data_IF_515643744847
#
_entry.id   IF_515643744847
#
_cell.length_a   1.000
_cell.length_b   1.000
_cell.length_c   1.000
_cell.angle_alpha   90.00
_cell.angle_beta   90.00
_cell.angle_gamma   90.00
#
_symmetry.space_group_name_H-M   'P 1'
#
loop_
_entity.id
_entity.type
_entity.pdbx_description
1 polymer ?
#
# COMPACT_ATOMS: atom_id res chain seq x y z
N UNK A 1 -31.96 -10.38 -47.51
CA UNK A 1 -31.42 -11.44 -46.01
C UNK A 1 -30.03 -11.79 -45.77
N UNK A 2 -29.39 -11.52 -45.68
CA UNK A 2 -27.69 -11.82 -45.58
C UNK A 2 -27.50 -11.27 -44.22
N UNK A 3 -27.71 -12.55 -42.98
CA UNK A 3 -27.40 -11.76 -42.05
C UNK A 3 -25.85 -11.57 -41.58
N UNK A 4 -25.15 -10.84 -41.25
CA UNK A 4 -24.61 -10.56 -39.82
C UNK A 4 -24.14 -11.65 -38.97
N UNK A 5 -22.91 -11.77 -38.94
CA UNK A 5 -22.38 -12.24 -38.13
C UNK A 5 -20.55 -12.15 -38.04
N UNK A 6 -20.22 -10.64 -37.92
CA UNK A 6 -18.95 -10.28 -37.28
C UNK A 6 -18.74 -9.64 -36.41
N UNK A 7 -17.80 -10.00 -35.21
CA UNK A 7 -17.66 -8.84 -34.61
C UNK A 7 -18.15 -9.84 -32.88
N UNK A 8 -17.59 -10.62 -32.49
CA UNK A 8 -17.54 -10.69 -30.85
C UNK A 8 -15.71 -11.31 -30.95
N UNK A 9 -15.22 -10.99 -30.85
CA UNK A 9 -13.72 -11.40 -30.82
C UNK A 9 -12.76 -10.14 -29.89
N UNK A 10 -13.07 -9.12 -29.84
CA UNK A 10 -12.42 -7.48 -28.94
C UNK A 10 -12.97 -7.15 -27.75
N UNK A 11 -12.69 -7.93 -26.71
CA UNK A 11 -13.08 -7.64 -25.00
C UNK A 11 -11.81 -8.55 -24.20
N UNK A 12 -11.30 -8.64 -24.31
CA UNK A 12 -10.43 -9.20 -23.05
C UNK A 12 -8.98 -8.92 -22.80
N UNK A 13 -8.61 -7.62 -23.19
CA UNK A 13 -7.43 -6.68 -22.87
C UNK A 13 -7.28 -5.34 -22.41
N UNK A 14 -8.19 -4.93 -21.60
CA UNK A 14 -8.29 -4.41 -20.48
C UNK A 14 -8.27 -4.56 -19.74
N UNK A 15 -7.55 -4.94 -18.64
CA UNK A 15 -7.11 -5.18 -16.95
C UNK A 15 -5.41 -5.67 -16.82
N UNK A 16 -4.58 -4.90 -17.72
CA UNK A 16 -2.82 -4.27 -16.79
C UNK A 16 -3.10 -3.14 -17.32
N UNK A 17 -3.70 -2.13 -15.66
CA UNK A 17 -3.58 -0.91 -15.60
C UNK A 17 -2.96 -0.73 -13.57
N UNK A 18 -1.47 -1.57 -13.34
CA UNK A 18 -0.82 -1.03 -12.49
C UNK A 18 -1.16 0.76 -12.11
N UNK A 19 -2.07 0.95 -11.69
CA UNK A 19 -1.72 2.38 -11.52
C UNK A 19 -2.47 2.44 -9.96
N UNK A 20 -0.66 2.27 -9.94
CA UNK A 20 -0.13 2.34 -8.19
C UNK A 20 -0.54 3.90 -8.09
N UNK A 21 -1.11 5.02 -7.39
CA UNK A 21 -0.23 6.24 -6.73
C UNK A 21 0.21 6.29 -5.73
N UNK A 22 1.20 5.88 -5.26
CA UNK A 22 2.34 6.21 -4.24
C UNK A 22 2.08 8.13 -4.18
N UNK A 23 1.42 7.93 -2.64
CA UNK A 23 1.13 9.50 -2.53
C UNK A 23 2.53 10.37 -2.68
N UNK A 24 2.73 11.48 -3.76
CA UNK A 24 4.08 11.79 -3.18
C UNK A 24 4.14 13.36 -2.48
N UNK A 25 5.07 13.41 -2.32
CA UNK A 25 5.37 14.55 -1.03
C UNK A 25 4.91 16.00 -1.04
N UNK A 26 4.25 16.29 -0.05
CA UNK A 26 3.58 17.67 0.04
C UNK A 26 2.33 18.64 -0.92
N UNK A 27 1.38 17.14 -1.42
CA UNK A 27 -0.27 17.22 -1.65
C UNK A 27 -1.18 16.50 -1.69
N UNK A 28 -1.86 16.58 -0.53
CA UNK A 28 -3.07 15.82 -0.34
C UNK A 28 -3.63 15.43 -1.76
N UNK A 29 -3.95 14.52 -1.95
CA UNK A 29 -4.95 13.92 -2.84
C UNK A 29 -6.11 14.39 -2.52
N UNK A 30 -7.60 14.37 -2.93
CA UNK A 30 -8.61 14.29 -2.77
C UNK A 30 -9.29 12.86 -2.41
N UNK A 31 -10.01 12.45 -1.77
CA UNK A 31 -10.22 10.80 -1.72
C UNK A 31 -12.04 11.26 -2.94
N UNK A 32 -11.90 10.13 -3.64
CA UNK A 32 -12.62 9.53 -4.10
C UNK A 32 -13.74 8.75 -3.30
N UNK A 33 -14.96 8.50 -3.77
CA UNK A 33 -16.06 7.51 -2.74
C UNK A 33 -15.68 6.35 -3.00
N UNK A 34 -15.50 5.52 -2.17
CA UNK A 34 -14.55 4.33 -1.67
C UNK A 34 -13.19 4.28 -1.88
N UNK A 35 -12.66 5.39 -1.26
CA UNK A 35 -10.99 5.28 -1.32
C UNK A 35 -10.75 6.32 0.03
N UNK A 36 -9.60 5.88 0.69
CA UNK A 36 -8.85 5.71 1.92
C UNK A 36 -7.34 5.97 1.74
N UNK A 37 -6.54 6.24 2.53
CA UNK A 37 -5.35 6.11 2.91
C UNK A 37 -4.57 4.96 4.01
N UNK A 38 -3.80 4.13 2.88
CA UNK A 38 -3.05 3.39 4.19
C UNK A 38 -1.49 3.49 4.29
N UNK A 39 -1.62 4.14 5.48
CA UNK A 39 -0.41 4.23 5.92
C UNK A 39 0.70 3.02 6.42
N UNK A 40 1.55 2.82 6.17
CA UNK A 40 2.54 1.90 6.43
C UNK A 40 4.36 2.69 6.69
N UNK A 41 5.25 2.02 7.65
CA UNK A 41 6.26 2.05 7.92
C UNK A 41 6.83 0.91 7.99
N UNK A 42 8.11 1.18 7.12
CA UNK A 42 9.23 -0.01 7.23
C UNK A 42 10.58 0.39 7.07
N UNK A 43 11.16 -0.55 8.36
CA UNK A 43 12.40 -0.68 9.09
C UNK A 43 13.38 -1.29 8.74
N UNK A 44 14.41 -1.31 7.56
CA UNK A 44 14.90 -2.22 6.91
C UNK A 44 16.54 -2.38 7.11
N UNK A 45 16.56 -3.50 7.44
CA UNK A 45 18.12 -3.48 8.00
C UNK A 45 19.00 -3.73 6.59
N UNK A 46 18.52 -4.15 5.27
CA UNK A 46 19.08 -3.81 4.22
C UNK A 46 18.06 -3.70 2.95
N UNK A 47 18.62 -3.30 1.85
CA UNK A 47 17.61 -2.54 0.48
C UNK A 47 16.91 -3.62 0.62
N UNK A 48 15.28 -3.61 -0.20
CA UNK A 48 14.79 -4.26 -0.33
C UNK A 48 14.22 -4.20 -2.55
N UNK A 49 13.66 -5.22 -2.75
CA UNK A 49 13.50 -4.64 -4.04
C UNK A 49 12.23 -4.43 -4.34
N UNK A 50 11.21 -5.02 -3.54
CA UNK A 50 10.19 -4.48 -3.10
C UNK A 50 9.33 -5.29 -2.66
N UNK A 51 8.23 -4.69 -1.96
CA UNK A 51 7.12 -4.87 -0.73
C UNK A 51 5.92 -5.43 -1.83
N UNK A 52 5.03 -6.54 -1.73
CA UNK A 52 3.92 -6.50 -2.23
C UNK A 52 2.53 -6.65 -1.31
N UNK A 53 1.83 -5.68 -1.44
CA UNK A 53 0.27 -5.59 -1.01
C UNK A 53 -0.41 -6.29 -1.38
N UNK A 54 -1.56 -6.73 -1.62
CA UNK A 54 -2.23 -7.43 -1.97
C UNK A 54 -3.93 -6.91 -1.17
N UNK A 55 -4.93 -6.38 -2.35
CA UNK A 55 -6.39 -6.56 -1.89
C UNK A 55 -6.93 -7.92 -1.73
N UNK A 56 -7.55 -8.50 -0.39
CA UNK A 56 -7.75 -9.87 -0.30
C UNK A 56 -9.25 -10.15 -0.98
N UNK A 57 -10.11 -9.64 -1.44
CA UNK A 57 -11.44 -9.08 -1.33
C UNK A 57 -11.29 -9.41 -3.09
N UNK A 58 -10.43 -8.53 -4.14
CA UNK A 58 -10.49 -7.95 -5.33
C UNK A 58 -9.63 -8.79 -5.90
N UNK A 59 -7.77 -9.28 -5.12
CA UNK A 59 -7.19 -9.87 -5.55
C UNK A 59 -5.90 -9.21 -6.31
N UNK A 60 -6.58 -7.97 -6.54
CA UNK A 60 -5.67 -6.33 -6.82
C UNK A 60 -4.15 -6.07 -5.91
N UNK A 61 -2.97 -5.66 -6.42
CA UNK A 61 -1.38 -5.90 -5.83
C UNK A 61 -1.22 -4.74 -6.29
N UNK A 62 -0.20 -3.78 -4.79
CA UNK A 62 0.20 -2.72 -4.86
C UNK A 62 2.10 -3.15 -4.74
N UNK A 63 3.08 -2.78 -5.48
CA UNK A 63 4.12 -2.56 -5.47
C UNK A 63 4.84 -1.92 -4.32
N UNK A 64 5.57 -1.19 -3.57
CA UNK A 64 6.26 -0.53 -2.71
C UNK A 64 8.00 -0.93 -3.17
N UNK A 65 8.13 0.04 -3.78
CA UNK A 65 9.52 -0.30 -3.46
C UNK A 65 10.93 0.44 -5.14
N UNK A 66 12.05 0.14 -5.59
CA UNK A 66 13.26 -0.11 -4.22
C UNK A 66 12.91 0.67 -3.42
N UNK A 67 13.08 0.32 -2.05
CA UNK A 67 13.18 0.71 -0.67
C UNK A 67 15.36 0.28 -0.09
N UNK A 68 15.30 1.35 0.49
CA UNK A 68 16.88 1.67 0.90
C UNK A 68 16.85 1.25 2.09
N UNK A 69 18.06 0.62 2.54
CA UNK A 69 18.16 0.33 4.44
C UNK A 69 17.46 1.59 5.18
N UNK A 70 17.12 1.23 6.19
CA UNK A 70 16.46 2.02 6.96
C UNK A 70 14.93 2.50 7.33
N UNK A 71 14.52 3.37 8.13
CA UNK A 71 13.07 3.64 8.13
C UNK A 71 12.66 4.52 6.88
N UNK A 72 11.40 4.16 6.52
CA UNK A 72 10.80 4.42 5.70
C UNK A 72 9.62 4.69 5.57
N UNK A 73 8.43 5.85 5.39
CA UNK A 73 6.78 5.65 5.73
C UNK A 73 6.11 5.91 4.04
N UNK A 74 5.49 5.38 4.31
CA UNK A 74 4.64 5.52 2.85
C UNK A 74 3.37 5.61 3.28
N UNK A 75 2.46 6.59 2.35
CA UNK A 75 1.20 6.59 2.23
C UNK A 75 0.30 6.35 0.70
N UNK A 76 -0.68 4.66 0.70
CA UNK A 76 -0.77 4.82 -0.46
C UNK A 76 -2.76 5.15 -0.38
N UNK A 77 -3.07 5.88 -2.03
CA UNK A 77 -3.77 5.87 -1.98
C UNK A 77 -4.89 4.46 -2.14
N UNK A 78 -6.11 4.04 -1.70
CA UNK A 78 -6.34 2.61 -2.55
C UNK A 78 -7.95 3.03 -2.06
N UNK A 79 -8.96 1.95 -2.90
CA UNK A 79 -10.03 1.82 -2.50
C UNK A 79 -10.06 1.17 -1.00
N UNK A 80 -11.14 1.47 -0.50
CA UNK A 80 -11.39 0.50 0.72
C UNK A 80 -11.69 -1.04 0.64
N UNK A 81 -11.09 -1.51 1.39
CA UNK A 81 -11.53 -3.23 1.74
C UNK A 81 -10.30 -3.53 2.70
N UNK A 82 -9.87 -5.14 2.97
CA UNK A 82 -9.12 -6.03 3.27
C UNK A 82 -7.66 -5.94 2.89
N UNK A 83 -6.35 -5.48 2.88
CA UNK A 83 -4.87 -5.39 2.45
C UNK A 83 -3.89 -6.68 3.29
N UNK A 84 -3.33 -7.19 2.46
CA UNK A 84 -2.63 -7.96 3.06
C UNK A 84 -1.02 -7.89 2.48
N UNK A 85 0.22 -7.41 3.24
CA UNK A 85 1.39 -8.03 2.98
C UNK A 85 1.51 -9.10 2.27
N UNK A 86 1.60 -9.30 1.21
CA UNK A 86 1.69 -10.83 0.70
C UNK A 86 3.20 -11.36 0.40
N UNK A 87 3.67 -10.43 0.09
CA UNK A 87 5.31 -10.95 -0.60
C UNK A 87 6.63 -9.60 -0.01
N UNK A 88 7.66 -10.35 0.60
CA UNK A 88 9.05 -9.29 0.32
C UNK A 88 9.68 -9.71 -0.56
N UNK A 89 10.27 -8.50 -1.47
CA UNK A 89 11.58 -8.88 -2.13
C UNK A 89 12.56 -8.67 -1.59
N UNK A 90 13.69 -9.37 -1.50
CA UNK A 90 15.06 -8.77 -0.55
C UNK A 90 16.23 -9.95 -1.19
N UNK A 91 17.72 -9.58 -1.59
CA UNK A 91 18.37 -10.40 -1.76
C UNK A 91 17.83 -11.44 -3.30
N UNK A 92 17.20 -10.81 -4.52
CA UNK A 92 16.71 -11.86 -5.27
C UNK A 92 15.66 -13.01 -4.46
N UNK A 93 15.36 -12.97 -3.37
CA UNK A 93 14.54 -14.07 -2.65
C UNK A 93 13.35 -13.51 -2.59
N UNK A 94 12.40 -14.27 -3.47
CA UNK A 94 10.84 -13.85 -2.81
C UNK A 94 10.37 -14.32 -1.62
N UNK A 95 9.83 -13.77 -0.28
CA UNK A 95 9.46 -14.27 0.72
C UNK A 95 7.60 -14.11 0.48
N UNK A 96 7.05 -15.26 0.28
CA UNK A 96 5.71 -15.53 0.14
C UNK A 96 4.67 -15.49 1.43
N UNK A 97 4.42 -14.91 2.10
CA UNK A 97 3.68 -15.20 3.07
C UNK A 97 2.26 -16.05 2.80
N UNK A 98 2.53 -17.16 3.68
CA UNK A 98 0.87 -17.93 3.44
C UNK A 98 -0.21 -17.65 4.45
N UNK A 99 -1.16 -17.76 4.23
CA UNK A 99 -2.59 -17.52 4.76
C UNK A 99 -2.21 -16.03 5.27
N UNK A 100 -2.14 -14.90 4.61
CA UNK A 100 -2.53 -13.70 4.90
C UNK A 100 -1.42 -12.70 5.54
N UNK A 101 -0.81 -13.17 6.06
CA UNK A 101 0.74 -12.20 6.39
C UNK A 101 0.14 -11.26 7.11
N UNK A 102 0.19 -9.84 6.88
CA UNK A 102 -0.31 -8.94 7.99
C UNK A 102 -0.95 -7.91 7.47
N UNK A 103 -2.55 -8.27 7.80
CA UNK A 103 -3.34 -7.36 7.38
C UNK A 103 -3.97 -6.11 8.12
N UNK A 104 -4.45 -5.14 7.22
CA UNK A 104 -5.35 -3.93 7.86
C UNK A 104 -7.03 -3.96 7.23
N UNK A 105 -7.92 -3.42 7.53
CA UNK A 105 -9.07 -3.20 6.49
C UNK A 105 -8.56 -1.51 6.47
N UNK A 106 -9.14 -0.82 5.45
CA UNK A 106 -8.46 0.19 5.24
C UNK A 106 -10.19 0.71 4.91
N UNK A 107 -10.69 1.53 5.67
CA UNK A 107 -12.12 2.43 5.96
C UNK A 107 -11.78 3.53 4.81
N UNK A 108 -13.50 3.42 4.22
CA UNK A 108 -13.35 4.97 2.92
C UNK A 108 -14.02 6.08 4.25
N UNK A 109 -12.85 6.94 3.50
CA UNK A 109 -13.10 8.17 3.85
C UNK A 109 -11.82 8.72 4.94
N UNK A 110 -10.77 7.22 5.30
CA UNK A 110 -10.34 7.59 6.08
C UNK A 110 -8.69 7.22 5.96
N UNK A 111 -7.56 7.38 7.02
CA UNK A 111 -6.49 6.54 7.30
C UNK A 111 -6.05 5.60 8.17
N UNK A 112 -5.94 4.37 7.68
CA UNK A 112 -5.55 3.57 8.37
C UNK A 112 -4.35 3.13 8.56
N UNK A 113 -3.67 2.41 9.69
CA UNK A 113 -2.15 2.30 9.52
C UNK A 113 -2.09 0.96 9.78
N UNK A 114 -1.11 0.01 8.87
CA UNK A 114 -1.00 -1.60 9.15
C UNK A 114 -0.14 -1.38 10.37
N UNK A 115 0.96 -0.55 9.82
CA UNK A 115 1.85 -1.02 11.22
C UNK A 115 3.22 -0.76 10.17
N UNK A 116 4.27 -0.60 11.46
CA UNK A 116 5.94 -0.65 11.35
C UNK A 116 6.40 -2.31 10.96
N UNK A 117 6.30 -2.55 9.71
CA UNK A 117 7.02 -3.95 8.86
C UNK A 117 8.53 -3.96 9.28
N UNK A 118 9.20 -4.40 10.48
CA UNK A 118 10.54 -4.91 10.46
C UNK A 118 11.23 -5.97 9.61
N UNK A 119 11.53 -5.59 8.43
CA UNK A 119 12.00 -6.28 7.79
C UNK A 119 13.11 -7.15 7.99
N UNK A 120 13.74 -8.42 8.61
CA UNK A 120 15.06 -8.98 8.36
C UNK A 120 14.76 -10.35 8.05
N UNK A 121 15.98 -10.62 6.83
CA UNK A 121 16.17 -11.73 6.45
C UNK A 121 16.55 -12.96 7.34
N UNK A 122 16.27 -14.03 7.77
CA UNK A 122 14.41 -14.31 7.29
C UNK A 122 13.68 -13.97 7.62
N UNK A 123 13.16 -13.32 8.80
CA UNK A 123 12.07 -13.07 9.63
C UNK A 123 11.59 -11.48 9.46
N UNK A 124 10.24 -11.20 8.96
CA UNK A 124 9.71 -9.75 9.46
C UNK A 124 8.43 -10.23 10.22
N UNK A 125 8.42 -9.23 10.93
CA UNK A 125 7.82 -8.71 12.07
C UNK A 125 6.67 -7.36 11.66
N UNK A 126 5.47 -7.26 12.09
CA UNK A 126 4.76 -6.15 12.17
C UNK A 126 4.70 -5.33 13.88
N UNK A 127 4.91 -4.51 13.69
CA UNK A 127 4.76 -3.90 15.23
C UNK A 127 4.04 -2.72 15.24
N UNK A 128 2.48 -2.08 16.15
CA UNK A 128 2.02 -0.64 15.96
C UNK A 128 2.94 0.14 16.38
N UNK A 129 3.44 0.29 15.78
CA UNK A 129 4.74 2.28 16.19
C UNK A 129 4.05 3.12 15.69
N UNK A 130 2.49 3.57 16.42
CA UNK A 130 1.88 4.66 15.58
C UNK A 130 1.93 5.84 16.34
N UNK A 131 3.04 5.77 17.47
CA UNK A 131 3.99 7.17 17.77
C UNK A 131 5.30 7.77 16.72
N UNK A 132 5.30 7.11 16.05
CA UNK A 132 6.72 6.73 15.09
C UNK A 132 5.87 6.99 14.01
N UNK A 133 5.00 6.48 13.43
CA UNK A 133 4.58 6.58 12.03
C UNK A 133 3.69 8.15 11.83
N UNK A 134 3.22 8.59 12.74
CA UNK A 134 2.74 9.94 13.68
C UNK A 134 3.67 11.14 13.05
N UNK A 135 4.45 10.78 13.77
CA UNK A 135 6.19 11.56 13.63
C UNK A 135 6.49 11.87 12.31
N UNK A 136 6.82 11.15 11.31
CA UNK A 136 6.95 11.14 9.95
C UNK A 136 6.10 11.39 9.46
N UNK A 137 4.50 10.87 9.08
CA UNK A 137 3.35 11.81 8.96
C UNK A 137 3.83 13.22 8.69
N UNK A 138 3.75 13.93 10.00
CA UNK A 138 3.64 14.96 10.52
C UNK A 138 4.97 15.62 9.75
N UNK A 139 6.08 15.02 9.16
CA UNK A 139 7.36 15.42 8.88
C UNK A 139 7.36 15.82 7.77
N UNK A 140 6.31 14.70 6.82
CA UNK A 140 6.88 14.29 5.01
C UNK A 140 5.30 14.60 4.73
N UNK A 141 3.95 14.74 5.11
CA UNK A 141 2.79 15.17 5.18
C UNK A 141 1.74 15.75 5.96
N UNK A 142 2.45 16.97 6.22
CA UNK A 142 1.44 17.81 7.37
C UNK A 142 0.31 18.38 7.53
N UNK A 143 0.07 18.46 6.04
CA UNK A 143 -1.48 18.53 5.20
C UNK A 143 -2.25 17.46 6.12
N UNK A 144 -1.82 15.92 5.22
CA UNK A 144 -2.44 15.11 5.60
C UNK A 144 -2.54 14.51 6.92
N UNK A 145 -1.52 15.04 7.84
CA UNK A 145 -1.51 14.49 8.94
C UNK A 145 -2.63 15.05 10.12
N UNK A 146 -2.35 16.21 9.54
CA UNK A 146 -3.47 17.30 10.33
C UNK A 146 -4.81 17.31 10.22
N UNK A 147 -5.76 16.66 9.38
CA UNK A 147 -6.47 16.26 8.36
C UNK A 147 -6.87 14.87 8.73
N UNK A 148 -5.98 13.76 8.70
CA UNK A 148 -6.83 12.64 8.79
C UNK A 148 -6.07 11.83 10.84
N UNK A 149 -5.31 12.48 10.92
CA UNK A 149 -4.75 12.10 12.11
C UNK A 149 -4.90 12.80 13.66
N UNK A 150 -4.44 14.24 13.08
CA UNK A 150 -5.39 15.38 14.30
C UNK A 150 -4.13 15.44 15.26
N UNK A 151 -4.63 15.12 16.19
CA UNK A 151 -3.59 15.29 17.65
C UNK A 151 -2.37 15.08 17.61
N UNK A 152 -1.47 15.66 17.93
CA UNK A 152 0.29 15.12 17.86
C UNK A 152 0.78 15.04 16.18
N UNK A 153 0.09 16.48 15.24
CA UNK A 153 0.42 16.62 13.97
C UNK A 153 0.34 18.12 14.13
N UNK A 154 0.55 18.83 15.32
CA UNK A 154 0.30 19.67 15.67
C UNK A 154 1.55 20.37 15.51
#
# INVERSE_FOLDING_TARGET
MKNSLIIITILILQSCSMNQKLVKQGTPLPLKENEGYLGLTINAVESLSAITIKNTETGSKHLIGPISYGIHQYTLLLTAGEYCISRVDAHGYHFDYNNGGFCVYLEEGEMNYLGELAVRTPLSYLNQRFTRYRKLMNRDYPELCNKYIGKGCE
#
